data_IF_255376381915
#
_entry.id   IF_255376381915
#
_cell.length_a   1.000
_cell.length_b   1.000
_cell.length_c   1.000
_cell.angle_alpha   90.00
_cell.angle_beta   90.00
_cell.angle_gamma   90.00
#
_symmetry.space_group_name_H-M   'P 1'
#
loop_
_entity.id
_entity.type
_entity.pdbx_description
1 polymer ?
#
# COMPACT_ATOMS: atom_id res chain seq x y z
N UNK A 1 -33.77 -19.69 -18.15
CA UNK A 1 -32.55 -18.84 -18.31
C UNK A 1 -31.56 -18.72 -17.12
N UNK A 2 -30.50 -19.19 -16.95
CA UNK A 2 -29.92 -18.71 -15.61
C UNK A 2 -29.80 -17.00 -15.39
N UNK A 3 -29.81 -16.97 -14.38
CA UNK A 3 -29.43 -15.59 -13.75
C UNK A 3 -27.77 -15.43 -13.16
N UNK A 4 -27.35 -14.29 -13.45
CA UNK A 4 -25.71 -13.96 -12.85
C UNK A 4 -26.24 -12.87 -12.06
N UNK A 5 -25.35 -13.29 -10.72
CA UNK A 5 -25.13 -12.57 -9.76
C UNK A 5 -24.18 -12.31 -9.54
N UNK A 6 -23.53 -10.91 -9.33
CA UNK A 6 -22.07 -10.22 -8.81
C UNK A 6 -22.25 -9.67 -7.60
N UNK A 7 -21.13 -10.25 -6.52
CA UNK A 7 -21.26 -9.39 -5.47
C UNK A 7 -19.99 -9.41 -5.25
N UNK A 8 -20.08 -8.37 -4.50
CA UNK A 8 -18.54 -7.42 -4.19
C UNK A 8 -18.59 -7.35 -2.55
N UNK A 9 -17.56 -7.06 -2.14
CA UNK A 9 -17.60 -6.17 -0.72
C UNK A 9 -17.06 -5.31 -0.60
N UNK A 10 -18.16 -4.56 0.06
CA UNK A 10 -17.91 -3.04 -0.04
C UNK A 10 -16.40 -2.42 1.00
N UNK A 11 -15.55 -1.62 0.15
CA UNK A 11 -14.56 -1.32 0.64
C UNK A 11 -13.65 -2.09 1.43
N UNK A 12 -13.73 -3.44 0.85
CA UNK A 12 -12.73 -4.52 1.44
C UNK A 12 -11.02 -4.14 1.50
N UNK A 13 -10.44 -3.72 0.38
CA UNK A 13 -9.33 -3.02 0.91
C UNK A 13 -9.11 -1.91 1.58
N UNK A 14 -9.71 -0.96 1.93
CA UNK A 14 -9.58 0.01 3.02
C UNK A 14 -9.86 -0.46 4.11
N UNK A 15 -10.56 -1.46 4.41
CA UNK A 15 -11.24 -2.27 5.72
C UNK A 15 -9.71 -3.20 6.84
N UNK A 16 -9.58 -3.81 5.54
CA UNK A 16 -7.75 -4.37 5.55
C UNK A 16 -6.88 -3.91 5.79
N UNK A 17 -6.81 -2.46 5.32
CA UNK A 17 -5.76 -1.34 5.66
C UNK A 17 -5.75 -0.79 6.98
N UNK A 18 -7.16 -0.26 7.78
CA UNK A 18 -7.18 0.02 8.68
C UNK A 18 -7.47 -1.08 10.07
N UNK A 19 -7.55 -2.44 10.03
CA UNK A 19 -7.66 -3.29 10.36
C UNK A 19 -5.63 -3.77 10.99
N UNK A 20 -5.06 -3.41 9.76
CA UNK A 20 -3.62 -3.80 10.00
C UNK A 20 -3.62 -2.74 10.84
N UNK A 21 -3.46 -1.66 10.16
CA UNK A 21 -3.19 -0.40 10.92
C UNK A 21 -3.29 -0.26 12.63
N UNK A 22 -4.41 -1.05 12.92
CA UNK A 22 -4.63 -1.05 14.14
C UNK A 22 -3.69 -2.36 15.20
N UNK A 23 -4.03 -3.14 14.22
CA UNK A 23 -3.45 -4.34 14.93
C UNK A 23 -1.38 -4.16 14.97
N UNK A 24 -1.16 -3.21 14.26
CA UNK A 24 0.32 -2.46 14.22
C UNK A 24 0.36 -1.47 15.51
N UNK A 25 -0.76 -0.93 15.92
CA UNK A 25 -0.76 0.80 16.61
C UNK A 25 -0.52 1.47 16.11
N UNK A 26 -0.25 2.06 14.77
CA UNK A 26 -0.25 3.30 13.83
C UNK A 26 -0.84 4.43 14.30
N UNK A 27 -0.54 5.25 14.49
CA UNK A 27 -0.79 6.58 14.98
C UNK A 27 -1.86 7.49 13.67
N UNK A 28 -3.03 7.70 13.90
CA UNK A 28 -3.97 8.59 13.13
C UNK A 28 -5.04 7.53 12.53
N UNK A 29 -5.33 6.08 12.89
CA UNK A 29 -6.12 5.23 12.12
C UNK A 29 -7.45 5.24 13.57
N UNK A 30 -7.67 6.09 14.44
CA UNK A 30 -8.33 5.50 15.08
C UNK A 30 -9.66 5.98 15.02
N UNK A 31 -9.75 7.71 14.02
CA UNK A 31 -10.54 8.06 13.37
C UNK A 31 -11.34 7.18 12.13
N UNK A 32 -10.78 6.90 11.86
CA UNK A 32 -11.37 5.77 10.59
C UNK A 32 -11.73 4.50 11.28
N UNK A 33 -11.13 3.80 12.45
CA UNK A 33 -11.78 2.79 13.23
C UNK A 33 -13.06 2.75 13.63
N UNK A 34 -13.24 4.27 14.43
CA UNK A 34 -14.65 4.66 15.39
C UNK A 34 -15.40 4.59 14.23
N UNK A 35 -15.10 5.48 12.65
CA UNK A 35 -16.09 5.74 11.92
C UNK A 35 -16.90 4.38 11.13
N UNK A 36 -15.81 3.13 10.81
CA UNK A 36 -16.22 1.59 10.87
C UNK A 36 -17.07 1.30 12.29
N UNK A 37 -16.66 1.02 13.30
CA UNK A 37 -17.43 0.73 13.83
C UNK A 37 -18.92 1.38 14.41
N UNK A 38 -18.99 2.55 14.03
CA UNK A 38 -20.55 3.43 14.06
C UNK A 38 -21.16 3.39 12.85
N UNK A 39 -20.77 2.32 11.75
CA UNK A 39 -21.79 2.46 10.66
C UNK A 39 -21.24 2.48 9.42
N UNK A 40 -21.68 2.85 8.13
CA UNK A 40 -21.19 2.53 7.30
C UNK A 40 -19.62 3.52 6.60
N UNK A 41 -18.70 3.70 7.00
CA UNK A 41 -17.49 4.43 6.93
C UNK A 41 -17.48 4.55 5.13
N UNK A 42 -17.01 5.93 4.86
CA UNK A 42 -16.27 5.74 3.35
C UNK A 42 -14.83 6.05 3.36
N UNK A 43 -14.15 5.54 3.69
CA UNK A 43 -12.94 5.55 4.06
C UNK A 43 -12.21 6.72 3.05
N UNK A 44 -12.29 6.68 1.97
CA UNK A 44 -12.29 7.56 1.02
C UNK A 44 -12.14 9.39 0.82
N UNK A 45 -13.75 9.38 1.38
CA UNK A 45 -14.60 9.82 2.37
C UNK A 45 -13.74 11.12 3.36
N UNK A 46 -13.53 10.39 4.65
CA UNK A 46 -12.78 10.20 6.12
C UNK A 46 -11.57 10.31 5.22
N UNK A 47 -10.74 10.22 4.42
CA UNK A 47 -9.47 10.39 4.22
C UNK A 47 -9.62 11.85 3.56
N UNK A 48 -10.21 12.49 2.77
CA UNK A 48 -10.79 13.47 2.20
C UNK A 48 -10.89 14.62 2.64
N UNK A 49 -12.11 14.72 4.24
CA UNK A 49 -11.90 15.36 5.18
C UNK A 49 -10.68 15.58 5.76
N UNK A 50 -9.97 14.67 6.25
CA UNK A 50 -8.95 14.96 7.35
C UNK A 50 -7.76 15.46 6.45
N UNK A 51 -7.06 15.05 5.45
CA UNK A 51 -6.39 16.00 4.21
C UNK A 51 -6.69 17.11 3.71
N UNK A 52 -7.86 17.45 3.56
CA UNK A 52 -8.94 18.52 3.55
C UNK A 52 -8.53 19.03 1.85
N UNK A 53 -8.81 17.63 1.09
CA UNK A 53 -8.32 17.08 -0.41
C UNK A 53 -9.67 17.23 -1.12
N UNK A 54 -10.30 16.80 -2.15
CA UNK A 54 -11.15 16.33 -2.99
C UNK A 54 -11.07 15.29 -2.58
N UNK A 55 -11.88 14.20 -2.43
CA UNK A 55 -12.52 13.11 -2.26
C UNK A 55 -12.25 12.18 -3.64
N UNK A 56 -12.54 12.21 -4.60
CA UNK A 56 -11.57 11.45 -6.22
C UNK A 56 -9.97 11.79 -6.00
N UNK A 57 -9.35 12.81 -5.79
CA UNK A 57 -7.83 12.47 -5.22
C UNK A 57 -7.76 11.80 -4.03
N UNK A 58 -8.21 11.86 -2.73
CA UNK A 58 -7.94 10.86 -1.78
C UNK A 58 -8.08 9.75 -2.22
N UNK A 59 -9.14 9.39 -2.96
CA UNK A 59 -9.35 7.86 -3.91
C UNK A 59 -8.61 7.47 -4.43
N UNK A 60 -7.85 8.27 -5.60
CA UNK A 60 -6.77 7.82 -6.44
C UNK A 60 -5.73 8.10 -5.60
N UNK A 61 -4.97 8.60 -4.92
CA UNK A 61 -3.92 8.71 -3.68
C UNK A 61 -4.01 7.12 -3.10
N UNK A 62 -5.12 7.19 -2.27
CA UNK A 62 -5.14 5.64 -1.36
C UNK A 62 -5.10 4.49 -2.31
N UNK A 63 -5.70 4.02 -3.40
CA UNK A 63 -5.72 3.23 -4.04
C UNK A 63 -4.32 2.64 -4.90
N UNK A 64 -3.82 3.91 -5.15
CA UNK A 64 -1.82 4.11 -5.52
C UNK A 64 -1.24 3.54 -4.49
N UNK A 65 -1.82 3.87 -3.43
CA UNK A 65 -0.77 3.46 -2.83
C UNK A 65 -0.72 2.26 -1.95
N UNK A 66 -1.84 1.48 -1.93
CA UNK A 66 -2.36 0.28 -1.53
C UNK A 66 -2.02 -0.46 -2.94
N UNK A 67 -1.94 -0.33 -4.16
CA UNK A 67 -1.27 -0.93 -5.40
C UNK A 67 0.14 -0.46 -5.66
N UNK A 68 1.33 0.48 -4.47
CA UNK A 68 2.03 0.21 -4.63
C UNK A 68 2.72 1.17 -5.63
N UNK A 69 1.91 2.07 -6.29
CA UNK A 69 2.07 3.04 -7.25
C UNK A 69 3.10 3.99 -6.67
N UNK A 70 4.29 4.47 -7.99
CA UNK A 70 5.08 5.12 -7.71
C UNK A 70 4.97 6.66 -8.27
N UNK A 71 5.16 7.30 -7.25
CA UNK A 71 4.79 9.01 -7.61
C UNK A 71 4.83 9.27 -8.68
N UNK A 72 5.82 9.35 -9.54
CA UNK A 72 5.41 9.79 -11.13
C UNK A 72 3.99 9.37 -11.43
N UNK A 73 3.84 8.04 -11.59
CA UNK A 73 2.73 7.69 -12.05
C UNK A 73 1.47 8.25 -11.00
N UNK A 74 1.91 7.77 -10.32
CA UNK A 74 0.23 9.09 -9.32
C UNK A 74 0.29 10.75 -9.30
N UNK A 75 0.92 10.90 -10.06
CA UNK A 75 1.28 12.21 -10.39
C UNK A 75 0.27 12.30 -11.86
N UNK A 76 0.84 11.71 -12.13
CA UNK A 76 0.44 11.26 -13.84
C UNK A 76 -1.63 11.41 -13.84
N UNK A 77 -1.92 9.88 -13.29
CA UNK A 77 -3.39 9.78 -12.46
C UNK A 77 -3.92 10.89 -12.08
N UNK A 78 -3.79 11.54 -11.45
CA UNK A 78 -4.12 12.72 -10.60
C UNK A 78 -4.27 13.75 -11.48
N UNK A 79 -3.42 14.36 -12.72
CA UNK A 79 -3.84 15.00 -13.80
C UNK A 79 -2.73 16.40 -12.94
N UNK A 80 -2.04 16.67 -12.08
CA UNK A 80 -1.61 17.65 -11.67
C UNK A 80 0.09 17.98 -12.02
N UNK A 81 0.43 18.80 -11.72
CA UNK A 81 1.99 19.61 -11.70
C UNK A 81 2.53 18.90 -10.66
N UNK A 82 4.05 18.89 -11.17
CA UNK A 82 5.14 18.19 -9.67
C UNK A 82 4.83 18.80 -8.62
N UNK A 83 4.73 20.38 -8.51
CA UNK A 83 4.95 20.64 -7.57
C UNK A 83 3.45 20.91 -6.54
N UNK A 84 2.55 20.88 -7.23
CA UNK A 84 1.33 20.60 -6.66
C UNK A 84 0.93 18.74 -5.92
N UNK A 85 1.45 18.09 -7.15
CA UNK A 85 1.57 16.40 -6.46
C UNK A 85 2.18 16.02 -5.24
N UNK A 86 3.43 17.04 -5.13
CA UNK A 86 4.29 16.98 -3.51
C UNK A 86 3.84 17.68 -3.11
N UNK A 87 3.14 18.67 -2.60
CA UNK A 87 2.34 19.46 -1.63
C UNK A 87 1.10 18.73 -1.11
N UNK A 88 0.47 17.90 -2.25
CA UNK A 88 -0.89 17.25 -2.19
C UNK A 88 -0.04 15.92 -1.39
N UNK A 89 1.09 15.05 -2.14
CA UNK A 89 1.56 14.12 -0.77
C UNK A 89 2.45 14.49 0.31
N UNK A 90 2.71 15.54 0.45
CA UNK A 90 2.96 15.94 1.73
C UNK A 90 1.91 16.12 2.72
N UNK A 91 0.89 16.83 2.26
CA UNK A 91 -0.23 16.94 3.25
C UNK A 91 -1.18 16.21 3.35
N UNK A 92 -1.56 14.56 2.70
CA UNK A 92 -2.21 13.46 2.92
C UNK A 92 -1.23 12.65 4.02
N UNK A 93 0.40 12.41 3.35
CA UNK A 93 1.01 12.10 4.80
C UNK A 93 0.94 12.13 5.49
N UNK A 94 1.08 13.72 6.22
CA UNK A 94 1.01 14.48 7.43
C UNK A 94 -0.57 14.18 8.37
N UNK A 95 -1.29 13.78 7.41
CA UNK A 95 -2.40 13.99 7.99
C UNK A 95 -2.97 12.52 7.82
N UNK A 96 -2.74 11.45 7.26
CA UNK A 96 -3.26 10.59 7.43
C UNK A 96 -2.11 9.36 7.19
N UNK A 97 -0.98 9.55 8.05
CA UNK A 97 0.26 9.07 8.33
C UNK A 97 0.31 7.61 8.64
N UNK A 98 -0.58 6.73 9.04
CA UNK A 98 -1.14 5.45 9.18
C UNK A 98 -1.01 4.99 7.37
N UNK A 99 -1.38 4.94 7.19
CA UNK A 99 -1.15 4.16 5.26
C UNK A 99 0.33 4.57 5.13
N UNK A 100 0.72 5.13 5.18
CA UNK A 100 2.53 5.05 5.00
C UNK A 100 3.28 4.61 5.87
N UNK A 101 3.20 4.43 6.84
CA UNK A 101 3.58 3.79 8.06
C UNK A 101 3.42 2.58 7.90
N UNK A 102 1.75 1.63 7.65
CA UNK A 102 1.54 0.30 7.19
C UNK A 102 2.41 0.10 5.83
N UNK A 103 2.47 0.96 4.98
CA UNK A 103 2.86 0.24 4.04
C UNK A 103 4.52 0.10 4.31
N UNK A 104 5.67 1.68 4.67
CA UNK A 104 7.02 0.97 5.01
C UNK A 104 7.42 -0.61 5.87
N UNK A 105 6.18 -0.49 7.08
CA UNK A 105 6.39 -1.78 8.22
C UNK A 105 6.23 -2.80 7.46
N UNK A 106 4.83 -3.27 6.43
CA UNK A 106 5.41 -4.65 5.46
C UNK A 106 6.25 -4.26 5.22
N UNK A 107 6.61 -3.36 3.63
CA UNK A 107 7.62 -3.72 2.85
C UNK A 107 9.07 -3.99 4.04
N UNK A 108 9.19 -3.52 5.13
CA UNK A 108 10.37 -3.90 6.07
C UNK A 108 10.22 -5.52 6.37
N UNK A 109 9.17 -5.85 6.66
CA UNK A 109 8.55 -7.54 6.76
C UNK A 109 9.10 -8.21 5.95
N UNK A 110 8.74 -7.20 4.55
CA UNK A 110 8.84 -8.31 3.41
C UNK A 110 10.17 -8.97 2.88
N UNK A 111 10.89 -7.44 3.33
CA UNK A 111 12.78 -7.54 2.91
C UNK A 111 12.98 -8.42 4.42
N UNK A 112 13.00 -8.60 5.41
CA UNK A 112 13.32 -9.60 6.78
C UNK A 112 13.11 -10.52 6.45
N UNK A 113 11.42 -10.81 6.45
CA UNK A 113 11.11 -12.22 6.36
C UNK A 113 11.27 -13.00 5.09
N UNK A 114 11.26 -12.35 4.18
CA UNK A 114 11.14 -12.75 2.31
C UNK A 114 9.61 -13.09 2.39
N UNK A 115 8.59 -12.42 3.30
CA UNK A 115 7.03 -12.78 2.94
C UNK A 115 6.28 -12.54 3.85
N UNK A 116 4.79 -11.86 3.53
CA UNK A 116 4.03 -11.56 4.07
C UNK A 116 3.31 -12.58 4.52
N UNK A 117 2.26 -12.55 5.67
CA UNK A 117 0.79 -13.37 5.65
C UNK A 117 -0.30 -12.19 5.55
N UNK A 118 -1.60 -12.94 5.27
CA UNK A 118 -2.45 -12.56 4.90
C UNK A 118 -3.35 -13.01 6.66
N UNK A 119 -4.74 -12.04 6.63
CA UNK A 119 -5.21 -12.46 8.09
C UNK A 119 -5.79 -13.91 7.63
N UNK A 120 -6.25 -14.01 6.89
CA UNK A 120 -6.33 -15.93 6.76
C UNK A 120 -5.40 -16.88 7.06
N UNK A 121 -4.12 -16.37 6.62
CA UNK A 121 -3.16 -17.01 6.89
C UNK A 121 -2.16 -17.77 5.98
N UNK A 122 -2.70 -17.42 4.15
CA UNK A 122 -1.85 -17.04 3.03
C UNK A 122 -0.71 -16.50 3.24
N UNK A 123 0.30 -17.00 2.69
CA UNK A 123 1.93 -16.90 2.47
C UNK A 123 1.97 -16.46 1.49
N UNK A 124 2.35 -15.24 1.05
CA UNK A 124 2.71 -14.53 -0.13
C UNK A 124 4.50 -14.43 -0.16
N UNK A 125 5.14 -15.30 -0.72
CA UNK A 125 6.61 -14.91 -0.93
C UNK A 125 7.41 -13.78 -1.61
N UNK A 126 8.57 -13.34 -1.39
CA UNK A 126 9.29 -12.61 -2.11
C UNK A 126 10.73 -13.15 -1.87
N UNK A 127 10.62 -13.84 -3.00
CA UNK A 127 11.95 -14.78 -3.06
C UNK A 127 12.94 -14.76 -3.81
N UNK A 128 12.89 -13.89 -4.95
CA UNK A 128 13.60 -13.39 -5.89
C UNK A 128 14.52 -12.09 -5.03
N UNK A 129 15.42 -11.65 -5.74
CA UNK A 129 16.44 -10.86 -5.37
C UNK A 129 16.99 -9.76 -6.85
N UNK A 130 17.44 -8.54 -6.05
CA UNK A 130 17.53 -7.59 -7.02
C UNK A 130 18.91 -6.47 -6.73
N UNK A 131 19.85 -5.62 -7.19
CA UNK A 131 20.88 -5.04 -6.48
C UNK A 131 19.74 -3.41 -5.35
N UNK A 132 20.66 -3.40 -5.02
CA UNK A 132 20.43 -2.03 -4.00
C UNK A 132 20.79 -1.11 -4.59
N UNK A 133 20.48 -0.26 -5.40
CA UNK A 133 20.72 0.53 -6.67
C UNK A 133 19.64 0.96 -7.18
N UNK A 134 19.40 2.29 -7.45
CA UNK A 134 18.15 2.86 -7.86
C UNK A 134 17.95 2.34 -9.83
N UNK A 135 17.50 2.14 -10.32
CA UNK A 135 17.02 1.25 -12.10
C UNK A 135 16.37 0.34 -11.88
N UNK A 136 16.24 0.36 -13.16
CA UNK A 136 15.21 -1.26 -13.22
C UNK A 136 16.26 -2.49 -13.74
N UNK A 137 15.84 -3.56 -12.92
CA UNK A 137 16.71 -4.35 -12.38
C UNK A 137 15.79 -5.67 -12.70
N UNK A 138 16.52 -6.58 -13.35
CA UNK A 138 15.98 -8.15 -13.33
C UNK A 138 16.39 -8.34 -11.94
N UNK A 139 14.99 -9.04 -11.40
CA UNK A 139 15.21 -10.05 -10.18
C UNK A 139 15.50 -11.31 -10.79
N UNK A 140 16.43 -11.81 -9.71
CA UNK A 140 17.04 -13.26 -9.74
C UNK A 140 17.21 -14.21 -8.90
N UNK A 141 16.96 -15.44 -8.88
CA UNK A 141 17.22 -16.20 -7.50
C UNK A 141 18.52 -15.45 -6.76
N UNK A 142 18.52 -15.86 -5.46
CA UNK A 142 19.47 -15.32 -4.44
C UNK A 142 20.80 -15.19 -4.74
N UNK A 143 21.32 -16.67 -5.48
CA UNK A 143 22.67 -17.09 -5.92
C UNK A 143 23.16 -16.77 -6.82
N UNK A 144 21.90 -16.55 -7.79
CA UNK A 144 22.08 -16.03 -9.22
C UNK A 144 22.59 -14.24 -8.88
N UNK A 145 21.79 -13.65 -8.31
CA UNK A 145 21.49 -12.42 -7.73
C UNK A 145 23.12 -11.87 -6.99
N UNK A 146 23.30 -12.26 -5.77
CA UNK A 146 24.74 -12.79 -5.47
C UNK A 146 26.14 -13.10 -6.62
N UNK A 147 25.73 -13.67 -6.88
CA UNK A 147 27.01 -13.83 -8.37
C UNK A 147 27.25 -12.80 -9.20
N UNK A 148 26.14 -12.41 -9.62
CA UNK A 148 26.16 -11.17 -10.74
C UNK A 148 25.83 -9.56 -9.88
N UNK A 149 25.86 -8.98 -8.73
CA UNK A 149 25.62 -8.12 -8.15
C UNK A 149 26.41 -7.74 -6.81
N UNK A 150 26.84 -9.10 -6.42
CA UNK A 150 27.69 -8.92 -5.07
C UNK A 150 26.67 -9.18 -4.07
N UNK A 151 27.20 -8.68 -3.03
CA UNK A 151 26.23 -8.44 -1.56
C UNK A 151 25.47 -8.00 -1.45
N UNK A 152 25.90 -6.21 -2.46
CA UNK A 152 24.42 -5.37 -2.01
C UNK A 152 23.35 -5.82 -2.76
N UNK A 153 22.75 -6.75 -2.36
CA UNK A 153 21.43 -7.21 -3.13
C UNK A 153 20.53 -6.74 -2.16
N UNK A 154 19.25 -6.66 -2.20
CA UNK A 154 18.07 -7.05 -1.48
C UNK A 154 16.56 -7.53 -2.01
N UNK A 155 15.44 -8.41 -1.50
CA UNK A 155 14.77 -8.58 -2.00
C UNK A 155 13.95 -8.04 -3.24
N UNK A 156 13.43 -8.21 -4.20
CA UNK A 156 13.12 -7.74 -5.08
C UNK A 156 11.10 -7.73 -5.06
N UNK A 157 10.91 -7.17 -5.49
CA UNK A 157 9.10 -6.51 -5.64
C UNK A 157 8.39 -6.11 -4.25
N UNK A 158 9.41 -6.49 -3.11
CA UNK A 158 8.59 -5.61 -1.65
C UNK A 158 7.75 -4.36 -1.99
N UNK A 159 7.92 -3.85 -2.59
CA UNK A 159 7.12 -2.39 -2.75
C UNK A 159 5.71 -2.89 -3.08
N UNK A 160 5.51 -4.32 -3.32
CA UNK A 160 3.84 -5.15 -3.67
C UNK A 160 3.62 -5.67 -2.17
N UNK A 161 4.04 -5.42 -1.44
CA UNK A 161 3.97 -5.72 -0.37
C UNK A 161 2.63 -5.89 0.35
N UNK A 162 2.25 -4.61 0.31
CA UNK A 162 0.77 -4.37 0.90
C UNK A 162 -0.40 -4.85 0.22
N UNK A 163 -0.38 -4.58 -1.01
CA UNK A 163 -1.11 -4.90 -1.99
C UNK A 163 -1.13 -6.79 -1.54
N UNK A 164 -0.39 -7.36 -1.59
CA UNK A 164 -0.44 -9.08 -1.56
C UNK A 164 -0.65 -9.49 0.07
N UNK A 165 -0.54 -8.37 1.05
CA UNK A 165 -1.27 -8.40 1.83
C UNK A 165 -2.90 -8.37 2.02
N UNK A 166 -3.48 -7.14 1.35
CA UNK A 166 -4.82 -7.06 1.79
C UNK A 166 -5.07 -7.83 0.72
N UNK A 167 -4.79 -8.11 -0.90
CA UNK A 167 -5.73 -8.99 -1.58
C UNK A 167 -4.90 -10.44 -1.58
N UNK A 168 -4.76 -10.67 -1.06
CA UNK A 168 -4.17 -12.30 -0.90
C UNK A 168 -4.81 -12.87 0.22
#
# INVERSE_FOLDING_TARGET
GCQWGCFDYSQQEPRLVTHYACLDGLYGVDEVLDAYNEGEADFHQIVSDMANIPRSQAKTINLGLFYGMGKNKLQAELGVSKDNAEDLFRTYHDKVPFVKMLMESVMRRAQDRGRVRTLLGRRCRFDLWEPNQFGIHKALPHEEALAEHGPGIKRAYTYKALNRLIQG
#
